data_IF_027321553294
#
_entry.id   IF_027321553294
#
_cell.length_a   1.000
_cell.length_b   1.000
_cell.length_c   1.000
_cell.angle_alpha   90.00
_cell.angle_beta   90.00
_cell.angle_gamma   90.00
#
_symmetry.space_group_name_H-M   'P 1'
#
loop_
_entity.id
_entity.type
_entity.pdbx_description
1 polymer ?
#
# COMPACT_ATOMS: atom_id res chain seq x y z
N UNK A 1 -55.30 -1.43 26.81
CA UNK A 1 -54.40 -0.47 26.78
C UNK A 1 -53.18 -1.02 24.80
N UNK A 2 -53.15 -0.32 24.08
CA UNK A 2 -52.59 -0.66 23.02
C UNK A 2 -51.35 -0.25 23.03
N UNK A 3 -50.27 -1.15 23.31
CA UNK A 3 -48.64 -1.88 23.05
C UNK A 3 -48.31 -0.89 21.70
N UNK A 4 -48.16 0.87 21.87
CA UNK A 4 -47.53 0.96 21.12
C UNK A 4 -46.00 0.57 20.92
N UNK A 5 -46.20 -0.18 19.87
CA UNK A 5 -44.72 -0.60 19.18
C UNK A 5 -44.15 0.56 18.57
N UNK A 6 -43.37 1.17 19.18
CA UNK A 6 -42.69 2.18 18.20
C UNK A 6 -41.81 1.99 17.41
N UNK A 7 -42.29 1.28 15.96
CA UNK A 7 -41.03 1.43 14.75
C UNK A 7 -39.72 1.88 15.11
N UNK A 8 -38.83 1.76 15.71
CA UNK A 8 -37.36 1.73 14.91
C UNK A 8 -37.46 2.81 14.26
N UNK A 9 -36.55 3.49 14.22
CA UNK A 9 -36.09 4.55 13.19
C UNK A 9 -35.65 3.63 11.97
N UNK A 10 -36.33 3.94 10.60
CA UNK A 10 -35.27 2.68 9.57
C UNK A 10 -33.63 3.78 9.69
N UNK A 11 -32.58 2.51 10.20
CA UNK A 11 -31.19 3.39 9.67
C UNK A 11 -30.36 2.98 11.28
N UNK A 12 -30.70 3.07 11.83
CA UNK A 12 -30.17 2.91 13.43
C UNK A 12 -29.97 1.20 14.05
N UNK A 13 -28.56 0.52 13.58
CA UNK A 13 -27.79 -0.11 13.57
C UNK A 13 -27.69 -0.55 15.12
N UNK A 14 -28.13 -1.91 15.45
CA UNK A 14 -27.87 -2.52 16.52
C UNK A 14 -26.58 -2.35 17.24
N UNK A 15 -26.20 -2.35 18.47
CA UNK A 15 -25.18 -2.83 19.48
C UNK A 15 -24.91 -4.19 19.20
N UNK A 16 -25.58 -4.95 18.77
CA UNK A 16 -25.09 -6.24 18.54
C UNK A 16 -24.77 -6.52 16.72
N UNK A 17 -25.70 -6.13 15.94
CA UNK A 17 -24.99 -6.13 14.33
C UNK A 17 -23.91 -4.72 14.24
N UNK A 18 -23.57 -3.92 15.05
CA UNK A 18 -22.53 -3.48 15.15
C UNK A 18 -20.89 -4.13 15.41
N UNK A 19 -21.40 -4.87 16.96
CA UNK A 19 -20.19 -5.91 17.10
C UNK A 19 -19.96 -7.26 16.16
N UNK A 20 -20.95 -7.58 15.73
CA UNK A 20 -20.81 -8.60 14.35
C UNK A 20 -19.99 -8.23 13.70
N UNK A 21 -20.67 -6.86 13.19
CA UNK A 21 -19.84 -6.17 11.57
C UNK A 21 -18.42 -6.00 12.26
N UNK A 22 -18.46 -5.54 13.70
CA UNK A 22 -16.86 -5.35 13.76
C UNK A 22 -15.86 -6.74 13.97
N UNK A 23 -16.79 -7.96 14.39
CA UNK A 23 -15.48 -8.77 14.41
C UNK A 23 -15.89 -9.19 13.35
N UNK A 24 -16.67 -9.51 12.09
CA UNK A 24 -16.37 -9.68 11.22
C UNK A 24 -14.95 -8.85 10.39
N UNK A 25 -15.05 -7.83 10.10
CA UNK A 25 -14.21 -6.76 9.62
C UNK A 25 -12.81 -6.81 10.63
N UNK A 26 -12.85 -6.82 11.89
CA UNK A 26 -12.04 -6.89 12.87
C UNK A 26 -10.86 -8.19 12.32
N UNK A 27 -11.63 -9.35 11.50
CA UNK A 27 -10.45 -10.49 11.19
C UNK A 27 -9.37 -9.50 10.31
N UNK A 28 -9.11 -8.94 9.69
CA UNK A 28 -8.33 -7.99 8.92
C UNK A 28 -7.59 -7.35 9.73
N UNK A 29 -7.95 -6.60 9.97
CA UNK A 29 -6.94 -5.73 11.28
C UNK A 29 -6.36 -6.98 12.11
N UNK A 30 -6.93 -7.67 12.88
CA UNK A 30 -6.35 -8.90 13.84
C UNK A 30 -5.55 -9.51 13.41
N UNK A 31 -5.71 -10.24 11.78
CA UNK A 31 -4.70 -10.62 11.15
C UNK A 31 -3.82 -10.04 10.74
N UNK A 32 -3.59 -9.03 10.46
CA UNK A 32 -2.31 -7.88 10.23
C UNK A 32 -1.57 -7.96 11.70
N UNK A 33 -2.12 -7.75 13.01
CA UNK A 33 -1.43 -7.73 14.33
C UNK A 33 -0.53 -8.92 14.33
N UNK A 34 -1.13 -10.00 14.10
CA UNK A 34 -0.72 -11.79 14.46
C UNK A 34 0.47 -12.25 13.50
N UNK A 35 0.20 -10.88 12.18
CA UNK A 35 1.49 -11.12 11.18
C UNK A 35 2.58 -10.60 11.94
N UNK A 36 1.93 -8.62 12.20
CA UNK A 36 3.31 -8.16 12.79
C UNK A 36 3.63 -8.70 14.03
N UNK A 37 3.11 -9.40 15.11
CA UNK A 37 3.65 -10.48 16.45
C UNK A 37 4.60 -11.01 16.13
N UNK A 38 3.97 -11.90 14.59
CA UNK A 38 4.52 -13.04 14.30
C UNK A 38 6.18 -12.73 13.66
N UNK A 39 6.01 -11.89 12.56
CA UNK A 39 7.25 -10.80 12.21
C UNK A 39 8.39 -10.55 13.67
N UNK A 40 7.66 -9.72 14.67
CA UNK A 40 8.54 -9.51 15.50
C UNK A 40 9.13 -10.75 16.37
N UNK A 41 7.98 -11.79 16.35
CA UNK A 41 8.69 -13.02 17.14
C UNK A 41 10.03 -13.59 16.22
N UNK A 42 10.18 -13.37 14.84
CA UNK A 42 11.15 -13.92 14.06
C UNK A 42 12.11 -12.79 14.13
N UNK A 43 12.12 -11.40 14.13
CA UNK A 43 12.93 -10.55 14.05
C UNK A 43 13.59 -10.17 15.03
N UNK A 44 13.23 -10.16 16.52
CA UNK A 44 13.47 -9.65 18.07
C UNK A 44 15.11 -10.19 18.19
N UNK A 45 14.72 -11.83 18.27
CA UNK A 45 16.48 -12.27 18.02
C UNK A 45 17.06 -12.10 17.02
N UNK A 46 18.25 -11.80 17.21
CA UNK A 46 19.27 -11.58 15.88
C UNK A 46 19.28 -12.85 15.03
N UNK A 47 19.24 -13.68 16.05
CA UNK A 47 19.43 -15.42 15.41
C UNK A 47 18.97 -15.80 14.86
N UNK A 48 17.08 -16.23 15.13
CA UNK A 48 16.18 -16.61 14.36
C UNK A 48 16.50 -16.80 13.11
N UNK A 49 16.48 -15.88 12.39
CA UNK A 49 16.63 -16.33 10.95
C UNK A 49 18.51 -15.87 10.50
N UNK A 50 19.19 -16.58 11.52
CA UNK A 50 20.63 -16.67 11.11
C UNK A 50 20.68 -17.69 9.66
N UNK A 51 20.35 -18.81 9.97
CA UNK A 51 20.28 -19.76 8.46
C UNK A 51 20.28 -19.06 7.03
N UNK A 52 19.22 -18.35 6.90
CA UNK A 52 18.54 -17.65 5.87
C UNK A 52 19.62 -16.18 5.35
N UNK A 53 20.49 -15.79 6.63
CA UNK A 53 21.28 -15.08 6.77
C UNK A 53 22.50 -15.33 6.14
N UNK A 54 22.77 -16.66 6.80
CA UNK A 54 24.36 -16.86 6.63
C UNK A 54 24.59 -17.56 4.80
N UNK A 55 22.69 -17.86 4.96
CA UNK A 55 22.91 -18.99 2.90
C UNK A 55 23.23 -17.31 2.07
N UNK A 56 22.63 -16.57 2.97
CA UNK A 56 22.39 -15.04 1.59
C UNK A 56 24.07 -14.90 1.60
N UNK A 57 24.45 -14.74 2.50
CA UNK A 57 25.68 -13.84 2.97
C UNK A 57 27.07 -14.88 2.28
N UNK A 58 26.16 -16.40 2.35
CA UNK A 58 27.47 -17.05 1.24
C UNK A 58 27.69 -17.08 -0.15
N UNK A 59 26.35 -16.53 -0.65
CA UNK A 59 25.49 -16.79 -2.22
C UNK A 59 26.11 -15.72 -2.38
N UNK A 60 25.91 -14.00 -1.86
CA UNK A 60 26.94 -12.79 -2.12
C UNK A 60 27.93 -12.45 -2.11
N UNK A 61 28.96 -13.58 -1.51
CA UNK A 61 30.66 -13.43 -1.32
C UNK A 61 30.94 -14.74 -3.07
N UNK A 62 30.05 -15.49 -3.00
CA UNK A 62 30.60 -16.49 -4.16
C UNK A 62 30.31 -15.58 -5.38
N UNK A 63 29.06 -14.99 -5.66
CA UNK A 63 29.15 -13.93 -6.35
C UNK A 63 29.80 -12.89 -6.71
N UNK A 64 30.19 -12.40 -6.00
CA UNK A 64 30.82 -11.26 -6.07
C UNK A 64 32.25 -11.71 -6.01
N UNK A 65 33.03 -12.96 -6.10
CA UNK A 65 33.81 -13.38 -6.52
C UNK A 65 34.24 -13.94 -7.63
N UNK A 66 32.45 -14.22 -7.97
CA UNK A 66 33.04 -15.03 -9.51
C UNK A 66 32.75 -13.83 -10.43
N UNK A 67 31.83 -12.66 -10.37
CA UNK A 67 31.58 -11.55 -11.12
C UNK A 67 32.95 -10.80 -11.33
N UNK A 68 33.16 -10.47 -10.07
CA UNK A 68 34.38 -9.19 -10.08
C UNK A 68 35.45 -9.68 -10.12
N UNK A 69 35.85 -11.03 -9.42
CA UNK A 69 37.03 -11.88 -9.37
C UNK A 69 37.47 -11.64 -7.82
N UNK A 70 38.22 -12.70 -7.76
CA UNK A 70 38.73 -13.84 -6.27
C UNK A 70 39.01 -12.69 -5.69
N UNK A 71 38.85 -12.75 -4.58
CA UNK A 71 39.08 -11.59 -3.26
C UNK A 71 38.54 -10.31 -3.16
N UNK A 72 37.61 -10.08 -4.37
CA UNK A 72 36.57 -9.30 -3.80
C UNK A 72 35.71 -8.72 -3.07
N UNK A 73 35.66 -10.12 -2.01
CA UNK A 73 34.71 -10.27 -1.04
C UNK A 73 35.05 -11.48 -0.17
N UNK A 74 35.68 -11.44 0.95
CA UNK A 74 35.71 -11.83 2.27
C UNK A 74 34.47 -12.37 3.47
N UNK A 75 33.94 -13.19 3.47
CA UNK A 75 32.97 -13.66 4.52
C UNK A 75 33.90 -13.59 6.05
N UNK A 76 32.93 -12.66 6.44
CA UNK A 76 33.33 -12.79 7.81
C UNK A 76 32.20 -12.97 9.19
N UNK A 77 32.62 -13.00 10.34
CA UNK A 77 31.52 -13.32 11.55
C UNK A 77 30.91 -12.01 11.99
N UNK A 78 29.44 -12.16 12.52
CA UNK A 78 28.71 -11.39 12.92
C UNK A 78 28.12 -11.94 14.07
N UNK A 79 28.64 -11.63 15.55
CA UNK A 79 27.64 -12.52 17.00
C UNK A 79 27.74 -13.96 16.60
N UNK A 80 29.26 -14.47 16.28
CA UNK A 80 28.88 -15.97 16.06
C UNK A 80 28.28 -16.62 14.51
N UNK A 81 27.90 -15.54 13.58
CA UNK A 81 27.28 -16.30 12.30
C UNK A 81 28.29 -16.04 11.42
N UNK A 82 28.40 -16.58 10.51
CA UNK A 82 29.35 -15.85 8.87
C UNK A 82 28.20 -15.01 8.21
N UNK A 83 27.68 -14.12 8.85
CA UNK A 83 26.80 -12.99 8.25
C UNK A 83 27.43 -11.52 8.01
N UNK A 84 28.69 -11.27 7.78
CA UNK A 84 29.36 -10.55 7.80
C UNK A 84 30.07 -10.58 6.34
N UNK A 85 30.05 -9.50 5.36
CA UNK A 85 31.24 -9.64 4.45
C UNK A 85 31.73 -8.45 4.05
N UNK A 86 33.22 -8.85 4.07
CA UNK A 86 34.02 -7.45 3.89
C UNK A 86 34.25 -7.62 2.45
N UNK A 87 34.02 -6.17 1.75
CA UNK A 87 34.29 -5.79 0.30
C UNK A 87 35.77 -5.39 0.49
N UNK A 88 36.33 -5.77 -0.83
CA UNK A 88 37.58 -5.53 -0.82
C UNK A 88 37.76 -4.92 -1.96
N UNK A 89 38.53 -3.71 -1.78
CA UNK A 89 38.90 -2.71 -3.39
C UNK A 89 40.43 -1.53 -2.96
N UNK A 90 41.12 -1.07 -3.32
CA UNK A 90 42.39 -0.74 -3.33
C UNK A 90 41.89 1.02 -3.36
N UNK A 91 40.57 1.21 -3.80
CA UNK A 91 39.91 2.53 -3.95
C UNK A 91 38.98 2.73 -2.55
N UNK A 92 38.83 1.69 -1.99
CA UNK A 92 37.77 1.65 -0.52
C UNK A 92 38.36 2.49 0.14
N UNK A 93 38.03 3.65 1.54
CA UNK A 93 37.71 4.12 2.38
C UNK A 93 38.89 3.67 3.72
N UNK A 94 39.62 4.04 4.10
CA UNK A 94 40.15 3.25 5.38
C UNK A 94 41.50 2.31 5.00
N UNK A 95 42.33 2.08 6.41
CA UNK A 95 43.73 1.88 6.30
C UNK A 95 44.00 0.27 5.55
N UNK A 96 42.47 -0.41 5.44
CA UNK A 96 42.55 -1.72 5.33
C UNK A 96 41.78 -1.87 3.99
N UNK A 97 41.30 -0.73 2.97
CA UNK A 97 41.00 -0.80 1.52
C UNK A 97 39.69 -1.57 1.50
N UNK A 98 38.82 -2.15 2.76
CA UNK A 98 37.97 -2.55 3.19
C UNK A 98 36.32 -1.94 3.65
N UNK A 99 35.33 -2.50 3.33
CA UNK A 99 33.80 -2.14 3.40
C UNK A 99 33.16 -3.08 4.09
N UNK A 100 32.75 -3.11 5.22
CA UNK A 100 32.79 -4.28 6.19
C UNK A 100 30.66 -3.97 5.97
N UNK A 101 30.15 -5.06 5.69
CA UNK A 101 28.53 -5.38 5.43
C UNK A 101 28.47 -6.08 6.12
N UNK A 102 27.01 -6.12 7.11
CA UNK A 102 26.40 -7.52 7.31
C UNK A 102 24.86 -7.62 6.97
N UNK A 103 24.53 -8.63 6.82
CA UNK A 103 23.54 -9.68 6.13
C UNK A 103 22.41 -9.68 7.19
N UNK A 104 21.47 -8.64 7.43
CA UNK A 104 20.20 -8.28 8.08
C UNK A 104 18.76 -9.34 7.64
N UNK A 105 18.04 -9.21 8.77
CA UNK A 105 16.33 -9.95 8.14
C UNK A 105 16.15 -8.98 7.18
N UNK A 106 16.33 -7.77 7.46
CA UNK A 106 15.83 -6.68 6.19
C UNK A 106 16.92 -7.18 4.45
N UNK A 107 18.16 -7.60 5.11
CA UNK A 107 18.91 -7.86 3.44
C UNK A 107 18.07 -9.26 3.33
N UNK A 108 17.66 -10.10 3.67
CA UNK A 108 17.02 -11.34 3.40
C UNK A 108 16.20 -11.51 2.97
N UNK A 109 15.20 -10.05 3.37
CA UNK A 109 13.89 -9.67 2.25
C UNK A 109 12.95 -10.57 3.24
N UNK A 110 12.99 -10.92 4.21
CA UNK A 110 11.98 -11.73 5.72
C UNK A 110 10.55 -10.90 5.33
N UNK A 111 10.50 -9.64 5.52
CA UNK A 111 9.21 -8.74 6.04
C UNK A 111 8.86 -8.80 3.86
N UNK A 112 9.39 -8.54 2.89
CA UNK A 112 8.80 -8.71 1.77
C UNK A 112 8.22 -10.38 1.26
N UNK A 113 9.04 -11.46 2.02
CA UNK A 113 8.31 -12.61 1.76
C UNK A 113 7.17 -12.69 2.55
N UNK A 114 7.56 -12.23 3.88
CA UNK A 114 6.05 -12.35 4.67
C UNK A 114 4.71 -11.28 4.31
N UNK A 115 5.20 -10.60 3.95
CA UNK A 115 3.96 -9.63 3.11
C UNK A 115 2.79 -9.84 1.74
N UNK A 116 4.11 -10.53 1.50
CA UNK A 116 3.47 -10.89 0.43
C UNK A 116 2.56 -12.73 0.38
N UNK A 117 3.56 -13.25 1.16
CA UNK A 117 2.50 -14.30 1.56
C UNK A 117 1.09 -14.38 2.44
N UNK A 118 1.40 -13.11 2.97
CA UNK A 118 0.13 -12.91 3.33
C UNK A 118 -1.11 -12.66 2.31
N UNK A 119 -0.85 -11.83 1.61
CA UNK A 119 -1.79 -10.74 0.63
C UNK A 119 -2.10 -12.27 -0.07
N UNK A 120 -1.34 -13.29 -0.47
CA UNK A 120 -1.44 -14.64 -1.23
C UNK A 120 -2.50 -15.43 -0.67
N UNK A 121 -2.09 -15.53 0.96
CA UNK A 121 -3.12 -16.59 1.82
C UNK A 121 -4.31 -15.74 2.09
N UNK A 122 -4.51 -14.36 2.21
CA UNK A 122 -5.64 -13.65 2.51
C UNK A 122 -7.02 -13.67 1.03
N UNK A 123 -6.34 -14.30 0.07
CA UNK A 123 -7.19 -13.86 -1.57
C UNK A 123 -8.17 -15.14 -1.07
N UNK A 124 -9.06 -14.84 -1.15
CA UNK A 124 -10.51 -15.52 -1.58
C UNK A 124 -10.51 -16.45 -2.53
N UNK A 125 -10.93 -17.56 -2.15
CA UNK A 125 -11.74 -18.61 -3.66
C UNK A 125 -10.67 -19.02 -4.49
N UNK A 126 -9.34 -19.28 -3.84
CA UNK A 126 -7.95 -19.88 -4.34
C UNK A 126 -7.58 -20.94 -3.56
N UNK A 127 -7.81 -22.68 -3.84
CA UNK A 127 -7.40 -23.29 -3.30
C UNK A 127 -5.97 -23.45 -2.00
N UNK A 128 -5.52 -23.87 -0.83
CA UNK A 128 -4.44 -23.72 -0.24
C UNK A 128 -3.34 -24.10 -1.18
N UNK A 129 -3.92 -25.86 -1.73
CA UNK A 129 -2.36 -25.64 -2.38
C UNK A 129 -1.93 -25.06 -3.29
N UNK A 130 -2.42 -24.17 -4.09
CA UNK A 130 -2.16 -23.30 -5.16
C UNK A 130 -1.93 -22.25 -4.87
N UNK A 131 -2.23 -21.84 -3.44
CA UNK A 131 -1.72 -20.71 -2.59
C UNK A 131 -0.15 -20.83 -2.18
N UNK A 132 -0.14 -22.02 -1.72
CA UNK A 132 1.54 -22.46 -1.16
C UNK A 132 2.38 -22.51 -2.23
N UNK A 133 1.73 -23.19 -3.24
CA UNK A 133 2.87 -22.89 -4.49
C UNK A 133 3.04 -21.38 -4.52
N UNK A 134 1.88 -20.66 -4.96
CA UNK A 134 2.31 -19.53 -5.21
C UNK A 134 3.68 -18.84 -4.76
N UNK A 135 3.00 -18.98 -3.26
CA UNK A 135 3.90 -18.36 -2.05
C UNK A 135 5.50 -18.80 -2.38
N UNK A 136 5.25 -20.49 -2.54
CA UNK A 136 7.14 -21.13 -2.26
C UNK A 136 7.70 -19.91 -3.77
N UNK A 137 7.07 -19.89 -5.21
CA UNK A 137 7.37 -19.52 -6.20
C UNK A 137 7.96 -17.84 -6.27
N UNK A 138 7.08 -17.01 -5.32
CA UNK A 138 7.58 -15.97 -4.84
C UNK A 138 7.86 -15.08 -4.13
N UNK A 139 8.30 -16.60 -3.10
CA UNK A 139 9.33 -15.83 -1.99
C UNK A 139 10.69 -16.36 -2.70
N UNK A 140 10.78 -17.27 -3.35
CA UNK A 140 12.02 -17.62 -4.03
C UNK A 140 12.39 -16.73 -5.38
N UNK A 141 11.40 -15.81 -5.72
CA UNK A 141 11.71 -14.74 -6.62
C UNK A 141 12.42 -13.43 -6.17
N UNK A 142 11.78 -13.12 -4.81
CA UNK A 142 12.32 -12.32 -3.82
C UNK A 142 13.26 -12.46 -3.19
N UNK A 143 14.03 -14.21 -3.08
CA UNK A 143 15.52 -13.92 -2.46
C UNK A 143 16.22 -14.26 -3.53
N UNK A 144 16.11 -14.13 -4.61
CA UNK A 144 17.09 -13.80 -5.79
C UNK A 144 17.13 -12.85 -5.66
N UNK A 145 16.11 -11.91 -6.02
CA UNK A 145 16.42 -10.25 -6.30
C UNK A 145 16.72 -9.73 -5.27
N UNK A 146 16.55 -10.24 -4.02
CA UNK A 146 17.62 -9.52 -2.96
C UNK A 146 18.92 -10.40 -3.14
N UNK A 147 19.61 -10.92 -3.29
CA UNK A 147 20.50 -11.78 -3.79
C UNK A 147 20.79 -10.59 -4.99
N UNK A 148 20.80 -10.14 -6.19
CA UNK A 148 20.80 -9.33 -7.53
C UNK A 148 21.38 -8.21 -7.19
N UNK A 149 20.24 -7.47 -5.38
CA UNK A 149 20.88 -6.26 -4.94
C UNK A 149 22.14 -6.34 -4.32
N UNK A 150 21.93 -7.14 -3.81
CA UNK A 150 23.80 -7.15 -2.61
C UNK A 150 24.73 -7.56 -3.86
N UNK A 151 24.61 -7.99 -4.84
CA UNK A 151 25.53 -8.63 -6.09
C UNK A 151 26.21 -6.76 -6.44
N UNK A 152 25.30 -6.14 -6.77
CA UNK A 152 25.17 -4.44 -7.52
C UNK A 152 25.97 -3.58 -6.73
N UNK A 153 25.70 -4.03 -4.98
CA UNK A 153 26.78 -3.14 -4.18
C UNK A 153 28.34 -2.99 -4.75
N UNK A 154 29.03 -3.83 -4.90
CA UNK A 154 30.42 -3.88 -5.51
C UNK A 154 30.62 -2.98 -6.42
N UNK A 155 30.30 -3.23 -7.49
CA UNK A 155 30.30 -1.95 -8.47
C UNK A 155 30.17 -0.96 -8.53
N UNK A 156 29.30 -0.66 -7.98
CA UNK A 156 28.52 1.13 -7.38
C UNK A 156 29.62 1.37 -6.28
N UNK A 157 29.74 1.08 -5.84
CA UNK A 157 31.11 1.04 -4.56
C UNK A 157 32.45 1.26 -5.15
N UNK A 158 32.89 0.97 -5.75
CA UNK A 158 33.85 1.15 -6.49
C UNK A 158 33.96 2.07 -8.06
N UNK A 159 32.96 2.10 -8.70
CA UNK A 159 32.94 3.47 -9.02
C UNK A 159 33.16 4.87 -8.77
N UNK A 160 32.29 4.67 -7.38
CA UNK A 160 32.34 5.95 -6.80
C UNK A 160 33.33 6.07 -6.27
N UNK A 161 34.23 5.17 -5.58
CA UNK A 161 35.34 5.34 -4.73
C UNK A 161 36.58 5.71 -5.63
N UNK A 162 36.51 4.81 -6.90
CA UNK A 162 37.48 5.43 -7.76
C UNK A 162 37.69 7.19 -8.32
N UNK A 163 36.00 7.07 -8.49
CA UNK A 163 36.30 8.48 -8.55
C UNK A 163 36.28 9.97 -7.36
N UNK A 164 36.65 9.53 -6.17
CA UNK A 164 36.30 10.20 -5.45
C UNK A 164 37.34 8.98 -3.86
N UNK A 165 39.02 9.16 -3.94
CA UNK A 165 39.64 8.60 -3.67
C UNK A 165 39.51 8.42 -1.99
N UNK A 166 39.81 7.76 -0.74
CA UNK A 166 39.77 8.27 0.31
C UNK A 166 38.88 8.75 1.32
N UNK A 167 37.54 9.26 0.70
CA UNK A 167 36.57 9.60 2.04
C UNK A 167 35.36 8.78 1.68
N UNK A 168 35.21 8.81 2.81
CA UNK A 168 34.05 8.15 3.52
C UNK A 168 32.36 8.49 2.56
N UNK A 169 32.40 9.53 2.17
CA UNK A 169 31.18 9.91 1.39
C UNK A 169 31.23 9.30 0.13
N UNK A 170 32.60 8.44 -0.45
CA UNK A 170 32.12 7.53 -1.82
C UNK A 170 31.17 6.62 -1.45
N UNK A 171 30.91 6.17 -0.59
CA UNK A 171 29.95 5.07 -0.28
C UNK A 171 28.58 5.48 -0.49
N UNK A 172 28.50 7.00 -0.36
CA UNK A 172 26.69 7.36 -0.83
C UNK A 172 25.89 6.87 -2.14
N UNK A 173 26.85 6.66 -2.87
CA UNK A 173 25.62 6.39 -4.06
C UNK A 173 25.24 4.46 -3.98
N UNK A 174 26.26 3.93 -3.04
CA UNK A 174 25.95 2.73 -3.00
C UNK A 174 24.58 2.62 -2.27
N UNK A 175 24.41 3.50 -0.62
CA UNK A 175 23.38 3.21 0.16
C UNK A 175 22.37 4.10 -0.76
N UNK A 176 22.59 5.45 -1.21
CA UNK A 176 21.32 5.94 -1.60
C UNK A 176 20.57 4.78 -2.81
N UNK A 177 21.12 3.87 -3.47
CA UNK A 177 20.86 3.10 -4.88
C UNK A 177 20.11 1.99 -3.44
N UNK A 178 20.49 1.46 -2.47
CA UNK A 178 20.05 0.71 -1.18
C UNK A 178 18.51 0.44 -1.29
N UNK A 179 19.05 2.48 -0.66
CA UNK A 179 17.56 2.99 0.12
C UNK A 179 16.74 3.13 -1.10
N UNK A 180 17.17 3.42 -2.46
CA UNK A 180 15.89 3.47 -3.59
C UNK A 180 15.25 2.35 -3.38
N UNK A 181 16.04 1.20 -3.44
CA UNK A 181 15.44 -0.23 -4.39
C UNK A 181 14.81 -0.64 -2.62
N UNK A 182 15.31 -0.09 -1.46
CA UNK A 182 14.15 -0.95 -0.04
C UNK A 182 12.87 0.11 -0.31
N UNK A 183 13.09 1.55 -0.42
CA UNK A 183 12.06 2.14 -0.07
C UNK A 183 10.55 1.92 -1.39
N UNK A 184 11.32 1.77 -2.84
CA UNK A 184 10.03 1.65 -4.01
C UNK A 184 10.14 0.50 -4.35
N UNK A 185 11.49 0.29 -4.60
CA UNK A 185 11.90 -0.75 -5.74
C UNK A 185 10.83 -1.64 -5.18
N UNK A 186 11.57 -2.79 -4.31
CA UNK A 186 10.40 -3.91 -4.21
C UNK A 186 8.89 -3.78 -3.85
N UNK A 187 8.47 -2.88 -3.32
CA UNK A 187 7.00 -2.32 -3.09
C UNK A 187 6.73 -3.02 -4.95
N UNK A 188 7.09 -1.99 -5.44
CA UNK A 188 6.35 -2.28 -7.02
C UNK A 188 6.81 -3.44 -7.36
N UNK A 189 7.43 -4.16 -7.35
CA UNK A 189 7.84 -5.69 -7.63
C UNK A 189 6.57 -6.64 -6.69
N UNK A 190 6.83 -6.09 -5.66
CA UNK A 190 5.71 -7.33 -4.86
C UNK A 190 4.44 -6.99 -5.61
N UNK A 191 3.59 -5.79 -5.37
CA UNK A 191 2.56 -5.59 -5.96
C UNK A 191 2.17 -5.76 -7.23
N UNK A 192 3.26 -5.80 -7.90
CA UNK A 192 3.09 -6.22 -9.71
C UNK A 192 3.07 -7.37 -9.62
N UNK A 193 3.95 -8.41 -9.14
CA UNK A 193 3.97 -9.97 -9.27
C UNK A 193 2.71 -10.35 -8.08
N UNK A 194 2.38 -9.71 -7.67
CA UNK A 194 0.98 -10.29 -6.56
C UNK A 194 -0.17 -9.62 -7.49
N UNK A 195 -0.01 -8.83 -8.22
CA UNK A 195 -0.95 -8.09 -9.00
C UNK A 195 -1.04 -9.55 -10.49
N UNK A 196 -0.04 -10.14 -10.88
CA UNK A 196 -0.34 -10.69 -12.14
C UNK A 196 -1.03 -12.09 -11.62
N UNK A 197 -0.44 -12.39 -10.70
CA UNK A 197 -1.10 -13.59 -9.88
C UNK A 197 -2.29 -13.74 -9.91
N UNK A 198 -2.99 -12.75 -9.14
CA UNK A 198 -3.73 -12.18 -8.70
C UNK A 198 -4.99 -12.37 -9.92
N UNK A 199 -5.16 -11.77 -11.11
CA UNK A 199 -5.07 -11.60 -12.02
C UNK A 199 -4.96 -12.83 -13.12
N UNK A 200 -3.93 -13.77 -12.80
CA UNK A 200 -3.78 -14.81 -13.71
C UNK A 200 -4.60 -16.19 -13.29
N UNK A 201 -4.81 -16.26 -11.66
CA UNK A 201 -6.29 -17.26 -11.03
C UNK A 201 -7.22 -16.70 -10.80
N UNK A 202 -7.76 -15.57 -11.87
CA UNK A 202 -9.44 -15.30 -11.67
C UNK A 202 -9.95 -14.59 -10.61
N UNK A 203 -8.84 -13.93 -9.78
CA UNK A 203 -8.95 -13.16 -8.55
C UNK A 203 -10.23 -12.38 -8.34
N UNK A 204 -10.49 -11.21 -9.47
CA UNK A 204 -11.67 -10.56 -9.63
C UNK A 204 -12.84 -11.05 -9.57
N UNK A 205 -12.43 -11.99 -10.36
CA UNK A 205 -14.08 -12.94 -10.65
C UNK A 205 -14.33 -13.76 -9.43
N UNK A 206 -13.63 -14.43 -8.90
CA UNK A 206 -13.81 -15.14 -7.17
C UNK A 206 -14.20 -14.70 -6.52
N UNK A 207 -13.44 -13.56 -6.27
CA UNK A 207 -14.14 -12.10 -5.40
C UNK A 207 -15.25 -11.70 -5.05
N UNK A 208 -15.56 -11.37 -6.17
CA UNK A 208 -16.76 -10.74 -6.58
C UNK A 208 -17.58 -11.71 -6.62
N UNK A 209 -18.25 -13.30 -6.62
CA UNK A 209 -18.94 -13.99 -6.61
C UNK A 209 -18.60 -14.34 -5.43
N UNK A 210 -17.37 -14.44 -4.42
CA UNK A 210 -17.61 -14.51 -2.84
C UNK A 210 -18.38 -13.76 -2.48
N UNK A 211 -18.16 -12.56 -3.03
CA UNK A 211 -18.84 -11.48 -2.56
C UNK A 211 -20.58 -10.78 -2.45
N UNK A 212 -20.69 -11.81 -3.73
CA UNK A 212 -21.96 -11.98 -4.15
C UNK A 212 -22.97 -13.23 -3.29
N UNK A 213 -22.02 -14.04 -2.98
CA UNK A 213 -22.92 -14.83 -2.11
C UNK A 213 -22.82 -14.93 -0.66
N UNK A 214 -22.33 -14.08 -0.18
CA UNK A 214 -21.76 -13.62 0.82
C UNK A 214 -23.47 -13.02 1.66
N UNK A 215 -24.40 -13.96 2.68
CA UNK A 215 -25.24 -13.26 3.21
C UNK A 215 -25.66 -12.01 3.71
N UNK A 216 -24.30 -11.56 3.79
CA UNK A 216 -24.17 -10.29 4.29
C UNK A 216 -25.47 -9.03 4.16
N UNK A 217 -26.09 -8.69 5.33
CA UNK A 217 -27.25 -7.68 5.14
C UNK A 217 -26.92 -6.27 4.46
N UNK A 218 -25.85 -5.93 4.52
CA UNK A 218 -25.18 -4.53 3.75
C UNK A 218 -23.85 -4.53 2.80
N UNK A 219 -24.15 -3.42 1.82
CA UNK A 219 -23.28 -3.36 0.58
C UNK A 219 -23.11 -1.58 0.98
N UNK A 220 -21.70 -1.40 0.49
CA UNK A 220 -21.29 -0.10 0.18
C UNK A 220 -21.45 0.30 -1.11
N UNK A 221 -23.24 1.58 -1.49
CA UNK A 221 -22.98 1.94 -2.47
C UNK A 221 -22.71 3.33 -3.21
N UNK A 222 -22.24 3.47 -4.35
CA UNK A 222 -22.00 5.26 -4.44
C UNK A 222 -23.36 5.86 -4.54
N UNK A 223 -23.43 6.33 -3.41
CA UNK A 223 -24.46 7.95 -3.38
C UNK A 223 -24.49 8.36 -4.95
N UNK A 224 -25.70 8.27 -5.35
CA UNK A 224 -26.59 8.45 -6.33
C UNK A 224 -27.57 9.92 -6.39
N UNK A 225 -27.98 10.39 -5.08
CA UNK A 225 -28.75 11.41 -4.95
C UNK A 225 -28.40 12.13 -3.71
N UNK A 226 -27.71 13.63 -4.07
CA UNK A 226 -27.26 14.46 -3.58
C UNK A 226 -27.42 15.62 -2.73
N UNK A 227 -27.45 15.64 -1.54
CA UNK A 227 -28.26 16.78 -1.12
C UNK A 227 -27.69 17.99 -0.41
N UNK A 228 -27.70 18.96 -0.27
CA UNK A 228 -27.07 20.37 -0.19
C UNK A 228 -26.18 20.31 0.97
N UNK A 229 -26.73 19.61 2.14
CA UNK A 229 -25.83 19.24 3.30
C UNK A 229 -24.36 17.88 3.02
N UNK A 230 -24.85 17.10 1.87
CA UNK A 230 -23.56 16.64 1.27
C UNK A 230 -22.57 16.99 0.36
N UNK A 231 -22.90 18.02 -0.11
CA UNK A 231 -22.36 19.08 -0.81
C UNK A 231 -21.55 19.97 -0.08
N UNK A 232 -22.24 20.58 0.94
CA UNK A 232 -21.54 21.27 1.88
C UNK A 232 -20.42 20.21 2.78
N UNK A 233 -20.55 19.19 3.16
CA UNK A 233 -19.55 18.13 3.72
C UNK A 233 -18.30 17.74 2.98
N UNK A 234 -18.74 17.49 1.48
CA UNK A 234 -17.62 17.30 0.55
C UNK A 234 -16.45 18.90 0.50
N UNK A 235 -17.52 20.21 0.80
CA UNK A 235 -16.62 21.09 0.76
C UNK A 235 -15.66 21.78 1.63
N UNK A 236 -16.35 21.09 2.86
CA UNK A 236 -15.83 21.23 4.06
C UNK A 236 -14.36 20.20 3.84
N UNK A 237 -14.46 19.04 3.65
CA UNK A 237 -13.67 17.99 3.28
C UNK A 237 -12.57 18.25 2.22
N UNK A 238 -12.68 19.13 0.90
CA UNK A 238 -11.89 19.52 0.47
C UNK A 238 -11.38 20.85 0.77
N UNK A 239 -12.11 21.81 2.08
CA UNK A 239 -11.16 22.55 2.67
C UNK A 239 -10.18 22.05 3.24
N UNK A 240 -10.32 21.15 4.28
CA UNK A 240 -9.39 20.46 5.28
C UNK A 240 -8.11 19.97 4.13
N UNK A 241 -8.26 19.98 3.09
CA UNK A 241 -7.47 19.12 1.98
C UNK A 241 -5.99 20.54 2.05
N UNK A 242 -7.06 21.57 1.41
CA UNK A 242 -6.66 23.13 1.02
C UNK A 242 -5.93 23.52 2.42
N UNK A 243 -6.37 23.57 3.70
CA UNK A 243 -5.39 24.13 4.78
C UNK A 243 -4.32 22.81 4.98
N UNK A 244 -4.41 21.75 4.44
CA UNK A 244 -2.98 20.66 5.01
C UNK A 244 -1.78 21.09 3.80
N UNK A 245 -2.45 21.20 2.81
CA UNK A 245 -1.79 21.87 1.34
C UNK A 245 -0.81 23.38 2.19
N UNK A 246 -1.91 23.96 2.23
CA UNK A 246 -1.37 25.40 2.52
C UNK A 246 -0.56 25.30 3.82
N UNK A 247 -0.70 24.28 4.84
CA UNK A 247 0.28 24.44 5.65
C UNK A 247 1.85 24.49 5.42
N UNK A 248 1.92 22.96 4.35
CA UNK A 248 3.18 22.66 4.35
C UNK A 248 3.65 24.12 3.15
N UNK A 249 3.23 24.53 2.26
CA UNK A 249 3.71 25.21 1.24
C UNK A 249 3.49 27.01 1.99
N UNK A 250 3.27 27.37 2.96
CA UNK A 250 3.25 28.62 3.18
C UNK A 250 3.19 28.91 4.64
N UNK A 251 3.61 27.94 5.88
CA UNK A 251 3.90 28.13 6.92
C UNK A 251 5.68 28.10 7.03
N UNK A 252 6.15 29.37 7.10
CA UNK A 252 7.19 29.82 6.77
C UNK A 252 8.32 28.82 8.00
N UNK A 253 7.95 28.54 9.19
CA UNK A 253 8.85 27.64 10.10
C UNK A 253 8.62 26.48 9.62
N UNK A 254 7.77 25.87 8.72
CA UNK A 254 7.84 24.66 8.07
C UNK A 254 9.10 24.62 7.15
N UNK A 255 9.03 25.78 6.37
CA UNK A 255 9.81 25.81 5.60
C UNK A 255 11.14 25.73 5.94
N UNK A 256 11.49 26.66 6.92
CA UNK A 256 12.85 27.21 7.67
C UNK A 256 13.19 25.56 8.01
N UNK A 257 12.70 24.76 8.68
CA UNK A 257 13.30 23.81 9.14
C UNK A 257 13.37 22.38 8.40
N UNK A 258 12.64 22.75 7.23
CA UNK A 258 12.86 21.77 6.24
C UNK A 258 14.22 22.05 5.55
N UNK A 259 14.46 23.41 5.10
CA UNK A 259 15.57 23.94 4.32
C UNK A 259 16.97 23.50 5.77
N UNK A 260 16.53 23.49 7.00
CA UNK A 260 17.64 23.88 7.95
C UNK A 260 17.75 21.89 7.84
N UNK A 261 16.73 21.11 7.70
CA UNK A 261 16.96 19.55 7.69
C UNK A 261 17.98 19.17 6.63
N UNK A 262 17.61 19.66 5.93
CA UNK A 262 18.10 19.41 4.57
C UNK A 262 20.08 19.41 4.34
N UNK A 263 20.47 20.75 5.18
CA UNK A 263 21.59 21.15 5.76
C UNK A 263 22.45 20.35 6.60
N UNK A 264 21.38 20.08 7.78
CA UNK A 264 22.21 19.06 8.38
C UNK A 264 22.42 17.66 8.18
N UNK A 265 21.38 17.22 7.50
CA UNK A 265 21.78 16.01 6.67
C UNK A 265 23.32 15.67 5.87
N UNK A 266 23.45 16.96 4.74
CA UNK A 266 23.65 17.64 3.60
C UNK A 266 25.43 17.30 4.89
N UNK A 267 25.75 18.59 5.76
CA UNK A 267 26.91 18.44 6.57
C UNK A 267 27.05 17.24 7.61
N UNK A 268 25.90 16.24 7.36
CA UNK A 268 26.26 14.69 8.44
C UNK A 268 26.53 15.49 10.29
N UNK A 269 25.91 16.72 10.93
CA UNK A 269 25.84 16.87 11.82
C UNK A 269 24.68 16.90 12.54
N UNK A 270 25.11 15.99 13.57
CA UNK A 270 23.83 16.01 15.05
C UNK A 270 24.41 17.15 16.15
N UNK A 271 23.49 18.26 15.43
CA UNK A 271 23.58 19.59 16.88
C UNK A 271 21.78 19.58 16.97
N UNK A 272 21.94 20.36 18.13
CA UNK A 272 20.67 20.53 18.94
C UNK A 272 19.36 21.55 18.21
N UNK A 273 19.92 21.83 16.92
CA UNK A 273 19.61 22.61 16.41
C UNK A 273 18.54 22.26 15.22
N UNK A 274 19.36 20.79 14.75
CA UNK A 274 18.87 19.83 13.63
C UNK A 274 17.82 19.20 13.98
N UNK A 275 17.80 18.97 15.94
CA UNK A 275 16.87 18.53 16.26
C UNK A 275 15.66 18.65 16.54
N UNK A 276 15.75 20.15 16.81
CA UNK A 276 14.64 21.32 16.94
C UNK A 276 13.95 21.47 15.55
N UNK A 277 14.76 21.43 14.67
CA UNK A 277 14.10 21.44 13.07
C UNK A 277 13.42 20.43 12.94
N UNK A 278 13.81 19.46 13.31
CA UNK A 278 13.19 17.71 12.97
C UNK A 278 11.58 17.85 13.74
N UNK A 279 11.31 18.12 15.17
CA UNK A 279 10.23 18.41 15.71
C UNK A 279 9.83 19.27 14.89
N UNK A 280 10.17 20.46 14.38
CA UNK A 280 8.98 21.32 13.45
C UNK A 280 8.56 20.70 12.53
N UNK A 281 9.54 20.34 11.84
CA UNK A 281 9.12 19.43 10.43
C UNK A 281 7.45 18.67 10.86
N UNK A 282 8.40 17.86 11.58
CA UNK A 282 7.74 17.16 11.96
C UNK A 282 5.73 16.79 12.87
N UNK A 283 6.00 18.02 13.12
CA UNK A 283 4.91 18.56 13.53
C UNK A 283 3.75 19.13 12.56
N UNK A 284 4.60 19.93 11.78
CA UNK A 284 3.90 20.48 10.42
C UNK A 284 3.38 19.48 9.75
N UNK A 285 4.20 18.37 9.34
CA UNK A 285 3.88 16.98 8.35
C UNK A 285 2.69 16.18 9.46
N UNK A 286 2.44 16.43 10.90
CA UNK A 286 1.41 15.38 11.50
C UNK A 286 0.12 16.36 10.99
N UNK A 287 0.18 17.57 11.27
CA UNK A 287 -0.71 18.52 11.30
C UNK A 287 -1.16 18.79 9.74
N UNK A 288 -0.67 18.06 8.94
CA UNK A 288 -1.11 18.15 7.81
C UNK A 288 -1.61 16.73 7.59
N UNK A 289 -1.17 15.94 7.83
CA UNK A 289 -1.54 14.63 7.51
C UNK A 289 -3.12 14.16 7.98
N UNK A 290 -3.13 14.86 9.44
CA UNK A 290 -4.47 14.75 10.05
C UNK A 290 -5.40 15.01 9.96
N UNK A 291 -5.08 16.86 8.98
CA UNK A 291 -6.29 17.28 8.17
C UNK A 291 -6.70 16.49 6.75
N UNK A 292 -5.51 15.67 6.36
CA UNK A 292 -6.14 15.21 5.51
C UNK A 292 -6.75 13.70 5.32
N UNK A 293 -6.68 13.50 6.74
CA UNK A 293 -7.08 12.00 7.25
C UNK A 293 -8.85 12.32 7.25
N UNK A 294 -8.99 13.39 8.36
CA UNK A 294 -10.33 13.88 8.51
C UNK A 294 -10.91 14.79 6.84
N UNK A 295 -10.18 14.83 6.24
CA UNK A 295 -10.60 15.79 4.55
C UNK A 295 -11.47 14.19 3.96
N UNK A 296 -10.35 12.84 4.25
CA UNK A 296 -10.62 11.50 3.83
C UNK A 296 -11.77 10.93 4.49
N UNK A 297 -11.85 11.04 5.74
CA UNK A 297 -12.92 10.51 6.30
C UNK A 297 -14.20 10.79 6.02
N UNK A 298 -14.41 11.96 5.84
CA UNK A 298 -15.75 12.87 5.46
C UNK A 298 -15.88 12.70 4.16
N UNK A 299 -14.93 13.24 3.54
CA UNK A 299 -15.66 12.77 1.87
C UNK A 299 -15.67 11.34 1.66
N UNK A 300 -15.18 10.44 1.69
CA UNK A 300 -15.62 9.05 1.55
C UNK A 300 -16.55 8.66 2.32
N UNK A 301 -17.11 9.21 3.77
CA UNK A 301 -18.26 8.53 4.46
C UNK A 301 -19.41 9.24 3.79
N UNK A 302 -19.30 10.75 3.13
CA UNK A 302 -20.14 11.37 2.23
C UNK A 302 -20.38 10.43 0.96
N UNK A 303 -19.39 10.24 0.34
CA UNK A 303 -19.58 9.48 -0.76
C UNK A 303 -20.13 8.19 -1.38
N UNK A 304 -19.79 7.43 -0.35
CA UNK A 304 -20.48 5.85 0.57
C UNK A 304 -22.29 6.33 0.99
N UNK A 305 -22.94 4.97 0.70
CA UNK A 305 -24.23 4.91 1.32
C UNK A 305 -24.10 3.23 1.87
N UNK A 306 -24.36 3.21 3.21
CA UNK A 306 -24.75 1.76 3.40
C UNK A 306 -26.24 1.09 3.31
N UNK A 307 -26.18 0.47 2.21
CA UNK A 307 -27.59 -0.12 2.28
C UNK A 307 -27.63 -1.46 2.69
N UNK A 308 -29.52 -1.56 2.85
CA UNK A 308 -30.01 -3.04 3.33
C UNK A 308 -30.41 -3.36 2.10
N UNK A 309 -30.04 -5.05 1.64
CA UNK A 309 -31.65 -5.44 0.70
C UNK A 309 -33.04 -5.32 1.29
N UNK A 310 -33.96 -4.99 0.40
CA UNK A 310 -35.27 -5.47 0.75
C UNK A 310 -35.77 -6.26 1.21
N UNK A 311 -36.80 -6.04 1.76
CA UNK A 311 -37.58 -7.16 2.07
C UNK A 311 -37.88 -8.56 1.56
N UNK A 312 -38.10 -7.78 0.29
CA UNK A 312 -38.47 -8.87 -1.04
C UNK A 312 -37.01 -9.71 -1.86
N UNK A 313 -35.78 -9.22 -0.85
CA UNK A 313 -34.28 -9.66 -1.21
C UNK A 313 -33.52 -9.10 -1.92
N UNK A 314 -34.15 -8.22 -2.86
CA UNK A 314 -33.70 -7.18 -3.91
C UNK A 314 -33.08 -5.79 -3.42
N UNK A 315 -32.07 -5.69 -4.04
CA UNK A 315 -31.16 -4.72 -3.96
C UNK A 315 -31.83 -2.76 -4.38
N UNK A 316 -31.89 -2.14 -3.39
CA UNK A 316 -32.48 -0.59 -4.06
C UNK A 316 -31.35 0.15 -5.41
N UNK A 317 -30.75 -0.57 -5.85
CA UNK A 317 -29.79 -0.45 -6.79
C UNK A 317 -30.70 -0.58 -8.37
N UNK A 318 -31.03 -2.14 -7.99
CA UNK A 318 -32.00 -2.86 -9.06
C UNK A 318 -33.17 -2.30 -9.44
N UNK A 319 -33.65 -1.84 -8.33
CA UNK A 319 -35.16 -1.13 -8.43
C UNK A 319 -34.88 0.17 -9.49
N UNK A 320 -34.22 1.21 -8.89
CA UNK A 320 -34.24 2.67 -9.66
C UNK A 320 -33.42 2.38 -10.90
N UNK A 321 -32.81 1.42 -11.16
CA UNK A 321 -32.22 0.75 -12.79
C UNK A 321 -33.29 0.69 -13.51
N UNK A 322 -34.34 -0.56 -12.96
CA UNK A 322 -35.72 -1.01 -13.43
C UNK A 322 -36.51 0.54 -14.03
N UNK A 323 -36.74 1.30 -12.71
CA UNK A 323 -37.18 2.52 -13.22
C UNK A 323 -37.09 3.29 -14.07
N UNK A 324 -36.09 3.66 -14.35
CA UNK A 324 -35.02 4.37 -15.15
C UNK A 324 -35.42 3.67 -16.42
N UNK A 325 -34.93 2.31 -16.63
CA UNK A 325 -35.33 1.70 -18.00
C UNK A 325 -36.82 1.49 -18.52
N UNK A 326 -37.85 1.31 -17.68
CA UNK A 326 -39.39 1.86 -18.19
C UNK A 326 -39.43 3.65 -18.73
N UNK A 327 -38.77 4.44 -17.68
CA UNK A 327 -39.16 5.68 -17.89
C UNK A 327 -38.28 5.17 -19.51
N UNK A 328 -37.79 5.60 -19.53
CA UNK A 328 -36.94 5.57 -20.98
C UNK A 328 -37.44 5.13 -22.09
N UNK A 329 -38.14 3.56 -22.07
CA UNK A 329 -39.39 2.93 -22.64
C UNK A 329 -40.93 3.56 -23.12
N UNK A 330 -41.37 4.53 -22.39
CA UNK A 330 -42.62 5.15 -21.75
C UNK A 330 -42.28 6.17 -22.55
N UNK A 331 -41.14 7.23 -22.85
CA UNK A 331 -40.99 8.27 -23.21
C UNK A 331 -40.42 8.10 -24.96
N UNK A 332 -39.78 7.13 -25.39
CA UNK A 332 -39.45 6.37 -26.74
C UNK A 332 -41.03 6.08 -27.70
N UNK A 333 -41.58 5.53 -26.72
CA UNK A 333 -43.06 5.01 -27.51
C UNK A 333 -44.26 6.17 -27.83
N UNK A 334 -43.68 7.18 -26.29
CA UNK A 334 -44.63 8.67 -27.03
C UNK A 334 -44.36 9.14 -27.67
N UNK A 335 -42.76 9.28 -27.99
CA UNK A 335 -42.52 10.35 -29.11
C UNK A 335 -42.74 9.88 -30.50
N UNK A 336 -42.85 8.23 -30.42
CA UNK A 336 -42.75 7.59 -31.84
C UNK A 336 -44.52 7.85 -32.50
N UNK A 337 -45.48 8.34 -31.29
CA UNK A 337 -46.77 8.40 -31.66
C UNK A 337 -47.39 9.98 -32.12
N UNK A 338 -46.60 10.87 -31.43
CA UNK A 338 -46.29 11.96 -31.36
C UNK A 338 -45.96 12.10 -33.37
N UNK A 339 -44.86 11.85 -33.94
CA UNK A 339 -44.58 11.74 -35.22
C UNK A 339 -44.79 11.30 -36.04
N UNK A 340 -45.39 10.14 -35.89
CA UNK A 340 -46.54 9.90 -36.87
C UNK A 340 -48.06 10.20 -37.26
N UNK A 341 -48.09 10.90 -35.87
CA UNK A 341 -49.50 11.56 -36.08
C UNK A 341 -48.98 13.45 -36.95
N UNK A 342 -48.02 13.46 -36.67
CA UNK A 342 -47.90 14.64 -37.37
C UNK A 342 -47.30 14.61 -38.83
N UNK A 343 -46.38 13.54 -39.40
CA UNK A 343 -46.59 13.27 -40.81
C UNK A 343 -47.79 12.60 -41.80
N UNK A 344 -48.82 12.12 -41.13
CA UNK A 344 -49.95 12.00 -41.15
C UNK A 344 -51.00 13.15 -41.83
N UNK A 345 -50.76 14.05 -41.24
CA UNK A 345 -51.53 15.36 -41.42
C UNK A 345 -50.84 15.91 -42.35
N UNK A 346 -49.73 16.13 -42.77
CA UNK A 346 -48.86 16.75 -43.80
C UNK A 346 -49.29 15.78 -44.95
N UNK A 347 -49.99 14.95 -45.15
CA UNK A 347 -50.17 13.95 -46.10
C UNK A 347 -51.50 14.36 -47.01
N UNK A 348 -52.39 14.35 -46.01
CA UNK A 348 -53.43 15.07 -46.22
C UNK A 348 -53.94 16.57 -46.61
N UNK A 349 -52.55 17.51 -46.77
CA UNK A 349 -53.27 18.67 -47.50
C UNK A 349 -52.28 19.04 -48.84
N UNK A 350 -51.83 17.60 -49.42
CA UNK A 350 -51.02 17.55 -50.85
C UNK A 350 -52.07 16.95 -51.91
N UNK A 351 -53.41 16.44 -51.88
CA UNK A 351 -54.01 16.45 -52.64
C UNK A 351 -55.59 17.10 -52.96
#
# INVERSE_FOLDING_TARGET
>A
MAATTTARPDGDMSWKEVGELGLRYGRIPMALLLVEAFYWFLTLPSDTLAPVQVTEAWIWNELTNFIYGEGSAVISQHNGWMTRIDLLHVDFPGPYDSVGLYVSDECAGVHEMIFLSTLVMMTDGVPQRDKLKAVAVMCGIVYVLNILRLVVFYPIAVESCASTPDLQACLTPMWAWHEAVYTWGFLVVLVSMWLVWFLRFGGPARTLAATKDDPSPWRFERRRAWNVRHKALLGAALLLFVLAFSNIFTNQEAIDARDTLAFCEFASQLSSECGDAQLRWDDAIGYAWSLSALGLTLGLGTFVVVVRPLDDGTWPSQVNNNDSAQMDDVEEKSGARQSAKRSRRQSEEEE
#
